data_IF_869269453272
#
_entry.id   IF_869269453272
#
_cell.length_a   1.000
_cell.length_b   1.000
_cell.length_c   1.000
_cell.angle_alpha   90.00
_cell.angle_beta   90.00
_cell.angle_gamma   90.00
#
_symmetry.space_group_name_H-M   'P 1'
#
loop_
_entity.id
_entity.type
_entity.pdbx_description
1 polymer ?
#
# COMPACT_ATOMS: atom_id res chain seq x y z
N UNK A 1 6.35 1.36 -26.19
CA UNK A 1 6.57 2.09 -24.53
C UNK A 1 6.19 1.51 -23.93
N UNK A 2 6.45 1.17 -22.30
CA UNK A 2 5.40 0.00 -21.22
C UNK A 2 4.91 1.15 -20.55
N UNK A 3 3.74 1.25 -20.44
CA UNK A 3 2.85 1.96 -19.53
C UNK A 3 2.56 1.65 -17.53
N UNK A 4 2.55 2.74 -17.07
CA UNK A 4 2.73 2.43 -15.56
C UNK A 4 1.61 3.10 -14.97
N UNK A 5 0.87 1.89 -14.67
CA UNK A 5 -0.37 2.15 -13.97
C UNK A 5 -0.14 2.05 -12.42
N UNK A 6 -0.88 3.26 -11.70
CA UNK A 6 -0.55 3.41 -10.39
C UNK A 6 -2.06 2.47 -9.97
N UNK A 7 -1.56 2.14 -9.13
CA UNK A 7 -2.52 1.12 -8.56
C UNK A 7 -2.57 1.17 -7.02
N UNK A 8 -4.01 1.29 -6.42
CA UNK A 8 -4.87 1.70 -4.95
C UNK A 8 -5.65 0.66 -4.59
N UNK A 9 -5.47 0.35 -2.89
CA UNK A 9 -6.35 -0.81 -2.36
C UNK A 9 -7.34 -0.05 -1.87
N UNK A 10 -8.20 -0.61 -2.40
CA UNK A 10 -9.94 0.06 -1.56
C UNK A 10 -9.96 0.39 -0.04
N UNK A 11 -10.70 1.55 0.12
CA UNK A 11 -10.51 1.44 1.72
C UNK A 11 -8.83 2.41 2.26
N UNK A 12 -7.52 2.42 1.26
CA UNK A 12 -6.71 3.14 2.21
C UNK A 12 -6.08 4.14 1.36
N UNK A 13 -7.24 4.91 0.43
CA UNK A 13 -6.86 6.17 -0.20
C UNK A 13 -6.44 7.24 0.81
N UNK A 14 -6.40 7.15 1.56
CA UNK A 14 -6.37 8.79 2.70
C UNK A 14 -4.73 8.34 2.40
N UNK A 15 -4.08 7.82 3.03
CA UNK A 15 -2.52 7.49 3.56
C UNK A 15 -1.65 7.47 2.22
N UNK A 16 -2.22 7.37 0.98
CA UNK A 16 -1.53 7.49 -0.59
C UNK A 16 -1.56 8.37 -1.27
N UNK A 17 -2.80 9.60 -0.95
CA UNK A 17 -2.67 10.41 -1.46
C UNK A 17 -2.10 11.96 -0.80
N UNK A 18 -2.11 10.96 0.89
CA UNK A 18 -1.63 12.56 1.53
C UNK A 18 0.05 12.65 1.36
N UNK A 19 0.74 11.27 1.06
CA UNK A 19 2.15 11.34 0.95
C UNK A 19 2.57 10.96 -0.83
N UNK A 20 1.76 11.05 -1.63
CA UNK A 20 1.80 10.98 -3.38
C UNK A 20 2.95 10.08 -3.23
N UNK A 21 2.19 8.88 -3.18
CA UNK A 21 2.91 7.80 -3.65
C UNK A 21 1.89 6.78 -3.96
N UNK A 22 1.82 5.48 -4.84
CA UNK A 22 1.39 4.66 -5.04
C UNK A 22 1.04 3.48 -4.55
N UNK A 23 0.07 2.67 -4.42
CA UNK A 23 0.48 1.29 -3.03
C UNK A 23 1.24 0.03 -3.69
N UNK A 24 0.58 0.35 -5.31
CA UNK A 24 1.75 -0.32 -6.37
C UNK A 24 1.64 0.28 -7.65
N UNK A 25 2.54 0.30 -8.63
CA UNK A 25 2.88 0.35 -9.69
C UNK A 25 2.98 -0.96 -10.93
N UNK A 26 2.29 -1.23 -11.69
CA UNK A 26 2.23 -2.23 -12.63
C UNK A 26 2.70 -1.84 -13.88
N UNK A 27 3.80 -2.39 -14.53
CA UNK A 27 4.38 -2.14 -15.69
C UNK A 27 4.66 -3.04 -16.34
N UNK A 28 3.50 -3.87 -17.45
CA UNK A 28 4.00 -5.10 -18.47
C UNK A 28 3.07 -5.84 -17.29
N UNK A 29 3.92 -7.12 -17.87
CA UNK A 29 3.38 -7.92 -16.47
C UNK A 29 3.91 -8.22 -15.05
N UNK A 30 4.43 -6.65 -14.52
CA UNK A 30 5.21 -6.59 -13.38
C UNK A 30 4.28 -5.82 -12.01
N UNK A 31 4.21 -5.91 -11.64
CA UNK A 31 3.92 -5.82 -10.34
C UNK A 31 4.64 -5.46 -9.48
N UNK A 32 5.15 -3.72 -9.00
CA UNK A 32 5.80 -3.59 -8.01
C UNK A 32 4.78 -2.57 -6.80
N UNK A 33 5.64 -3.30 -5.34
CA UNK A 33 4.36 -3.07 -4.33
C UNK A 33 5.48 -2.15 -3.48
N UNK A 34 4.62 -1.42 -3.22
CA UNK A 34 5.66 -0.64 -2.02
C UNK A 34 5.25 -0.82 -0.51
N UNK A 35 6.19 -0.85 0.47
CA UNK A 35 6.29 -1.23 1.48
C UNK A 35 5.27 -1.26 2.24
N UNK A 36 4.40 -2.67 2.48
CA UNK A 36 3.43 -2.81 3.17
C UNK A 36 3.91 -2.53 4.67
N UNK A 37 3.04 -1.99 5.44
CA UNK A 37 2.51 -2.35 6.79
C UNK A 37 1.20 -2.40 7.74
N UNK A 38 1.09 -3.05 8.45
CA UNK A 38 0.20 -3.24 9.57
C UNK A 38 0.11 -2.00 9.88
N UNK A 39 -1.25 -1.38 9.35
CA UNK A 39 -1.78 -0.11 9.73
C UNK A 39 -3.38 -0.53 9.58
N UNK A 40 -4.33 0.11 10.77
CA UNK A 40 -5.72 0.36 11.07
C UNK A 40 -5.77 1.08 9.48
N UNK A 41 -7.12 1.06 9.22
CA UNK A 41 -8.62 1.84 8.62
C UNK A 41 -7.90 3.46 8.61
N UNK A 42 -7.41 4.00 10.30
CA UNK A 42 -7.35 5.53 10.24
C UNK A 42 -5.84 5.79 9.90
N UNK A 43 -5.20 4.77 9.37
CA UNK A 43 -3.41 4.79 9.34
C UNK A 43 -2.64 5.01 10.39
N UNK A 44 -3.18 4.10 11.79
CA UNK A 44 -2.02 4.62 12.55
C UNK A 44 -1.23 2.86 12.42
N UNK A 45 0.14 2.54 13.10
CA UNK A 45 0.86 1.31 12.97
C UNK A 45 -0.22 0.77 14.05
N UNK A 46 -0.79 -0.90 13.79
CA UNK A 46 -0.65 -1.42 14.55
C UNK A 46 0.38 -1.83 15.57
N UNK A 47 -0.06 -1.65 17.10
CA UNK A 47 0.58 -1.35 18.29
C UNK A 47 1.27 -3.03 18.59
N UNK A 48 0.05 -3.92 18.48
CA UNK A 48 1.40 -5.48 18.75
C UNK A 48 1.62 -5.80 17.66
N UNK A 49 3.22 -6.12 17.85
CA UNK A 49 3.76 -6.51 16.98
C UNK A 49 3.38 -8.13 15.63
N UNK A 50 3.09 -8.73 16.40
CA UNK A 50 2.67 -10.04 15.93
C UNK A 50 1.43 -9.41 14.85
N UNK A 51 0.42 -8.94 15.19
CA UNK A 51 -0.33 -8.36 14.75
C UNK A 51 -0.73 -7.43 13.28
N UNK A 52 0.81 -6.67 13.38
CA UNK A 52 1.35 -5.93 12.51
C UNK A 52 1.88 -6.23 11.39
N UNK A 53 2.45 -7.97 11.38
CA UNK A 53 2.97 -8.69 10.49
C UNK A 53 2.05 -9.21 9.88
N UNK A 54 0.25 -9.85 10.87
CA UNK A 54 -0.20 -10.79 9.72
C UNK A 54 -1.42 -9.77 8.82
N UNK A 55 -1.35 -7.90 9.37
CA UNK A 55 -2.34 -6.89 8.78
C UNK A 55 -1.26 -6.62 7.37
N UNK A 56 -0.23 -6.80 7.55
CA UNK A 56 0.87 -6.25 6.35
C UNK A 56 1.01 -7.65 4.93
N UNK A 57 0.06 -8.37 4.66
CA UNK A 57 -0.11 -9.35 3.66
C UNK A 57 -1.55 -8.98 2.46
#
# INVERSE_FOLDING_TARGET
MVERTAVFLAGRHSLYAEHRYSAAIRSGDLLFVSGQVGSREDGTPEPDFQQQSQTGI
#
